data_IF_086975582622
#
_entry.id   IF_086975582622
#
_cell.length_a   1.000
_cell.length_b   1.000
_cell.length_c   1.000
_cell.angle_alpha   90.00
_cell.angle_beta   90.00
_cell.angle_gamma   90.00
#
_symmetry.space_group_name_H-M   'P 1'
#
loop_
_entity.id
_entity.type
_entity.pdbx_description
1 polymer ?
#
# COMPACT_ATOMS: atom_id res chain seq x y z
N UNK A 1 49.84 -44.16 -2.99
CA UNK A 1 50.06 -42.33 -2.16
C UNK A 1 49.07 -41.73 -2.32
N UNK A 2 48.09 -41.49 -1.20
CA UNK A 2 46.68 -40.60 -1.69
C UNK A 2 47.66 -38.57 -1.34
N UNK A 3 47.08 -38.07 -2.23
CA UNK A 3 47.15 -36.45 -2.36
C UNK A 3 45.81 -35.82 -3.03
N UNK A 4 45.06 -35.44 -2.01
CA UNK A 4 44.07 -34.36 -1.72
C UNK A 4 43.85 -33.48 -2.80
N UNK A 5 42.49 -33.57 -2.57
CA UNK A 5 41.35 -32.59 -3.57
C UNK A 5 41.89 -30.95 -3.47
N UNK A 6 41.81 -30.14 -4.06
CA UNK A 6 41.68 -28.80 -3.41
C UNK A 6 40.39 -28.31 -4.55
N UNK A 7 39.45 -28.31 -3.80
CA UNK A 7 37.83 -27.75 -4.25
C UNK A 7 38.66 -26.26 -4.08
N UNK A 8 38.33 -25.70 -5.04
CA UNK A 8 38.62 -23.85 -5.14
C UNK A 8 37.09 -23.43 -5.08
N UNK A 9 37.03 -23.48 -3.71
CA UNK A 9 35.61 -22.62 -3.47
C UNK A 9 35.79 -21.03 -3.55
N UNK A 10 34.77 -20.31 -4.41
CA UNK A 10 35.19 -19.13 -5.05
C UNK A 10 34.03 -18.69 -5.37
N UNK A 11 32.71 -19.15 -5.41
CA UNK A 11 31.43 -18.76 -6.48
C UNK A 11 31.47 -17.20 -4.86
N UNK A 12 31.86 -16.37 -4.75
CA UNK A 12 31.68 -14.90 -4.37
C UNK A 12 30.05 -14.97 -4.92
N UNK A 13 28.84 -15.47 -3.89
CA UNK A 13 27.48 -15.25 -4.09
C UNK A 13 27.56 -13.45 -3.26
N UNK A 14 27.67 -12.68 -3.98
CA UNK A 14 27.43 -11.34 -3.73
C UNK A 14 26.19 -11.17 -3.80
N UNK A 15 25.29 -11.79 -3.14
CA UNK A 15 23.70 -11.63 -2.89
C UNK A 15 23.24 -11.30 -1.88
N UNK A 16 23.77 -10.36 -1.04
CA UNK A 16 23.47 -9.96 0.31
C UNK A 16 23.64 -8.98 1.04
N UNK A 17 22.50 -7.72 0.53
CA UNK A 17 21.99 -6.34 0.90
C UNK A 17 21.09 -5.96 -0.16
N UNK A 18 20.06 -6.63 -0.41
CA UNK A 18 18.88 -6.28 -0.79
C UNK A 18 17.90 -6.08 -0.07
N UNK A 19 18.01 -6.51 1.49
CA UNK A 19 16.87 -6.63 2.36
C UNK A 19 17.19 -5.49 3.43
N UNK A 20 17.36 -5.15 3.35
CA UNK A 20 17.75 -3.41 4.43
C UNK A 20 16.59 -2.31 3.94
N UNK A 21 16.08 -2.15 2.25
CA UNK A 21 15.39 -0.43 2.42
C UNK A 21 14.29 -0.40 2.82
N UNK A 22 13.34 -1.63 2.85
CA UNK A 22 12.01 -1.27 2.80
C UNK A 22 11.74 -1.85 4.92
N UNK A 23 12.52 -2.52 5.74
CA UNK A 23 12.41 -2.58 6.98
C UNK A 23 11.51 -1.77 7.84
N UNK A 24 11.82 -0.72 7.66
CA UNK A 24 11.32 0.42 8.30
C UNK A 24 9.79 0.21 8.06
N UNK A 25 9.32 0.62 6.36
CA UNK A 25 7.90 0.32 6.08
C UNK A 25 7.43 -1.29 6.50
N UNK A 26 8.08 -2.21 6.58
CA UNK A 26 7.69 -3.35 6.86
C UNK A 26 7.24 -3.25 8.59
N UNK A 27 8.01 -2.68 9.19
CA UNK A 27 8.34 -3.17 10.66
C UNK A 27 7.44 -1.82 10.98
N UNK A 28 6.83 -0.85 10.41
CA UNK A 28 5.48 0.22 10.73
C UNK A 28 4.28 -0.61 10.28
N UNK A 29 4.14 -0.77 9.02
CA UNK A 29 2.72 -1.39 8.67
C UNK A 29 2.81 -2.72 9.37
N UNK A 30 3.61 -3.66 9.83
CA UNK A 30 3.56 -4.69 10.71
C UNK A 30 2.52 -4.47 12.05
N UNK A 31 2.99 -3.19 12.57
CA UNK A 31 2.47 -2.90 13.75
C UNK A 31 1.52 -1.87 13.35
N UNK A 32 0.62 -1.03 12.45
CA UNK A 32 -0.29 -1.15 12.08
C UNK A 32 -1.57 -1.66 12.37
N UNK A 33 -0.54 -3.06 11.37
CA UNK A 33 -1.59 -4.31 11.29
C UNK A 33 -2.15 -5.12 13.04
N UNK A 34 -0.97 -4.91 13.77
CA UNK A 34 -1.80 -5.45 14.82
C UNK A 34 -2.55 -4.30 15.96
N UNK A 35 -2.59 -3.12 15.48
CA UNK A 35 -3.62 -2.22 16.56
C UNK A 35 -4.76 -2.28 15.74
N UNK A 36 -4.94 -2.75 14.51
CA UNK A 36 -6.29 -3.36 13.66
C UNK A 36 -7.37 -4.19 14.42
N UNK A 37 -8.23 -3.62 15.70
CA UNK A 37 -9.11 -4.18 16.70
C UNK A 37 -10.42 -4.97 15.47
N UNK A 38 -10.82 -5.73 15.07
CA UNK A 38 -11.83 -6.55 14.23
C UNK A 38 -13.14 -6.37 14.39
N UNK A 39 -13.60 -5.07 14.62
CA UNK A 39 -14.50 -4.19 14.61
C UNK A 39 -14.59 -4.43 13.43
N UNK A 40 -15.64 -4.44 12.60
CA UNK A 40 -15.61 -4.15 11.02
C UNK A 40 -15.98 -2.28 10.46
N UNK A 41 -15.30 -1.83 10.88
CA UNK A 41 -15.23 -0.40 10.43
C UNK A 41 -13.87 -0.55 9.96
N UNK A 42 -13.51 -0.02 8.87
CA UNK A 42 -11.92 0.29 8.48
C UNK A 42 -11.35 0.94 9.32
N UNK A 43 -10.12 0.53 9.58
CA UNK A 43 -9.42 1.57 10.88
C UNK A 43 -8.63 2.29 9.41
N UNK A 44 -8.81 3.29 9.01
CA UNK A 44 -7.65 4.31 7.92
C UNK A 44 -6.36 4.24 8.75
N UNK A 45 -5.11 3.93 7.90
CA UNK A 45 -3.95 3.65 8.49
C UNK A 45 -3.46 4.99 7.11
N UNK A 46 -2.50 5.86 7.89
CA UNK A 46 -1.90 6.90 7.24
C UNK A 46 -0.73 7.29 7.19
N UNK A 47 0.44 7.22 7.33
CA UNK A 47 1.68 8.09 6.89
C UNK A 47 1.55 9.90 6.81
N UNK A 48 1.54 10.53 8.08
CA UNK A 48 1.58 11.79 7.56
C UNK A 48 2.90 11.93 6.55
N UNK A 49 2.43 13.37 5.46
CA UNK A 49 3.29 13.72 4.55
C UNK A 49 4.81 14.08 5.63
N UNK A 50 4.49 14.30 6.45
CA UNK A 50 6.09 14.82 6.69
C UNK A 50 7.11 14.16 7.18
N UNK A 51 6.75 12.51 7.16
CA UNK A 51 7.01 11.11 8.04
C UNK A 51 7.64 10.75 6.52
N UNK A 52 6.61 10.36 5.71
CA UNK A 52 7.10 10.21 4.43
C UNK A 52 8.17 10.82 3.38
N UNK A 53 8.13 12.18 3.65
CA UNK A 53 9.45 12.92 2.77
C UNK A 53 10.65 12.87 4.06
N UNK A 54 10.57 12.66 5.26
CA UNK A 54 11.83 12.34 6.16
C UNK A 54 12.37 10.84 5.30
N UNK A 55 11.64 9.79 5.57
CA UNK A 55 11.72 8.26 4.98
C UNK A 55 12.17 8.60 3.63
N UNK A 56 11.77 9.24 2.97
CA UNK A 56 12.34 9.59 1.54
C UNK A 56 13.70 9.62 1.55
N UNK A 57 14.54 10.62 2.34
CA UNK A 57 15.68 10.79 2.30
C UNK A 57 16.47 9.66 2.66
N UNK A 58 16.14 8.63 3.29
CA UNK A 58 16.98 6.98 3.16
C UNK A 58 17.14 6.49 1.68
N UNK A 59 18.25 6.10 1.89
CA UNK A 59 18.65 5.55 0.26
C UNK A 59 18.09 4.09 -0.34
N UNK A 60 17.44 4.35 -1.32
CA UNK A 60 16.63 2.93 -1.59
C UNK A 60 14.80 3.02 -0.95
N UNK A 61 14.66 3.90 -0.63
CA UNK A 61 13.70 4.08 -0.47
C UNK A 61 12.57 5.71 -0.89
N UNK A 62 13.17 6.04 -2.43
CA UNK A 62 12.64 7.27 -2.84
C UNK A 62 11.59 6.49 -3.54
N UNK A 63 11.65 5.69 -4.51
CA UNK A 63 10.47 5.26 -5.25
C UNK A 63 9.38 4.50 -4.53
N UNK A 64 9.53 3.80 -2.90
CA UNK A 64 8.32 3.20 -2.84
C UNK A 64 7.76 4.13 -1.81
N UNK A 65 8.53 5.34 -1.59
CA UNK A 65 8.00 6.41 -0.62
C UNK A 65 6.75 6.94 -1.83
N UNK A 66 7.31 7.60 -3.39
CA UNK A 66 6.16 7.88 -3.95
C UNK A 66 5.08 7.05 -4.29
N UNK A 67 5.07 6.24 -4.63
CA UNK A 67 4.03 5.18 -4.70
C UNK A 67 3.24 5.34 -3.40
N UNK A 68 3.61 5.37 -2.24
CA UNK A 68 3.11 5.23 -1.27
C UNK A 68 2.00 6.74 -1.06
N UNK A 69 3.12 7.57 -1.28
CA UNK A 69 2.65 8.84 -1.13
C UNK A 69 0.80 9.29 -2.48
N UNK A 70 1.18 8.06 -3.67
CA UNK A 70 -0.13 8.34 -4.37
C UNK A 70 -1.01 7.55 -4.03
N UNK A 71 -0.49 5.92 -3.65
CA UNK A 71 -1.39 5.29 -2.77
C UNK A 71 -2.50 5.51 -1.89
N UNK A 72 -1.64 6.36 -0.87
CA UNK A 72 -2.60 7.48 -0.02
C UNK A 72 -3.85 8.53 -0.26
N UNK A 73 -3.18 9.12 -1.39
CA UNK A 73 -3.94 9.74 -2.00
C UNK A 73 -5.35 9.43 -2.69
N UNK A 74 -4.97 8.31 -3.47
CA UNK A 74 -5.88 7.49 -3.94
C UNK A 74 -7.12 6.59 -2.43
N UNK A 75 -6.93 6.26 -1.98
CA UNK A 75 -7.37 5.83 -0.53
C UNK A 75 -8.43 7.38 -0.21
N UNK A 76 -7.67 8.39 0.02
CA UNK A 76 -8.33 9.65 0.00
C UNK A 76 -9.33 9.95 -0.73
N UNK A 77 -8.96 9.79 -1.76
CA UNK A 77 -10.27 9.93 -3.07
C UNK A 77 -11.57 8.74 -3.00
N UNK A 78 -11.04 7.72 -2.35
CA UNK A 78 -12.30 6.56 -2.65
C UNK A 78 -12.79 7.06 -0.82
N UNK A 79 -12.48 7.24 -0.14
CA UNK A 79 -12.83 7.45 1.09
C UNK A 79 -13.81 8.60 0.65
N UNK A 80 -13.49 9.71 0.24
CA UNK A 80 -14.42 10.72 -0.03
C UNK A 80 -15.52 10.35 -0.36
N UNK A 81 -15.61 9.90 -1.65
CA UNK A 81 -16.54 9.00 -2.91
C UNK A 81 -17.41 8.33 -1.98
N UNK A 82 -16.81 7.49 -1.01
CA UNK A 82 -17.43 6.77 0.03
C UNK A 82 -18.37 7.58 1.03
N UNK A 83 -17.89 8.40 1.67
CA UNK A 83 -18.55 9.75 2.26
C UNK A 83 -19.91 10.40 1.84
N UNK A 84 -19.26 10.55 0.34
CA UNK A 84 -20.63 11.09 -0.79
C UNK A 84 -21.29 10.40 -1.21
N UNK A 85 -21.42 9.19 -0.78
CA UNK A 85 -22.40 7.79 -1.18
C UNK A 85 -22.18 7.71 -2.92
N UNK A 86 -20.88 8.35 -3.15
CA UNK A 86 -20.68 8.25 -4.78
C UNK A 86 -20.19 6.80 -5.33
N UNK A 87 -20.67 6.04 -5.19
CA UNK A 87 -20.23 4.43 -4.38
C UNK A 87 -19.75 4.01 -6.40
N UNK A 88 -20.51 4.33 -7.26
CA UNK A 88 -19.87 4.27 -8.49
C UNK A 88 -18.28 4.72 -8.84
N UNK A 89 -17.77 5.49 -7.98
CA UNK A 89 -16.42 6.26 -8.41
C UNK A 89 -15.54 5.18 -7.87
N UNK A 90 -15.83 4.35 -7.00
CA UNK A 90 -15.13 3.58 -6.20
C UNK A 90 -14.26 2.51 -7.00
N UNK A 91 -14.51 2.29 -8.36
CA UNK A 91 -13.60 1.41 -9.13
C UNK A 91 -13.03 2.02 -10.11
N UNK A 92 -13.47 3.22 -10.85
CA UNK A 92 -12.56 4.41 -11.41
C UNK A 92 -11.24 4.34 -10.61
N UNK A 93 -11.09 4.12 -9.43
CA UNK A 93 -9.70 4.74 -8.74
C UNK A 93 -8.95 3.17 -8.42
N UNK A 94 -7.94 3.03 -9.09
CA UNK A 94 -7.66 1.73 -8.79
C UNK A 94 -5.87 1.60 -8.25
N UNK A 95 -6.72 2.30 -6.95
CA UNK A 95 -5.86 1.74 -5.76
C UNK A 95 -5.20 0.68 -5.29
N UNK A 96 -5.69 -0.30 -5.74
CA UNK A 96 -5.34 -1.91 -6.32
C UNK A 96 -3.87 -2.14 -6.72
N UNK A 97 -4.56 -1.15 -7.86
CA UNK A 97 -2.98 -0.79 -8.86
C UNK A 97 -1.61 -0.48 -8.24
N UNK A 98 -2.26 0.67 -7.72
CA UNK A 98 -1.17 1.12 -7.06
C UNK A 98 -0.34 0.38 -5.42
N UNK A 99 -1.05 -0.42 -5.11
CA UNK A 99 -0.98 -1.21 -4.36
C UNK A 99 0.31 -1.99 -4.89
N UNK A 100 0.38 -2.71 -5.32
CA UNK A 100 1.05 -3.82 -6.51
C UNK A 100 1.98 -3.22 -7.16
N UNK A 101 2.01 -2.05 -7.25
CA UNK A 101 3.26 -1.26 -7.54
C UNK A 101 4.17 -1.05 -6.32
N UNK A 102 3.52 -0.43 -5.21
CA UNK A 102 4.48 -0.10 -3.95
C UNK A 102 4.86 -1.15 -3.82
N UNK A 103 4.05 -2.58 -3.59
CA UNK A 103 5.09 -4.07 -3.40
C UNK A 103 6.08 -4.67 -3.98
N UNK A 104 6.02 -4.33 -5.55
CA UNK A 104 6.97 -4.78 -6.63
C UNK A 104 8.54 -3.99 -5.63
N UNK A 105 8.70 -2.48 -5.43
CA UNK A 105 9.63 -1.87 -4.46
C UNK A 105 9.87 -2.47 -3.50
N UNK A 106 8.82 -2.90 -2.46
CA UNK A 106 9.01 -3.36 -1.26
C UNK A 106 8.36 -4.94 -1.07
N UNK A 107 9.08 -6.18 -1.54
CA UNK A 107 7.84 -7.18 -1.71
C UNK A 107 8.06 -7.86 0.07
N UNK A 108 8.87 -7.99 0.98
CA UNK A 108 8.89 -8.35 2.09
C UNK A 108 7.78 -7.53 3.17
N UNK A 109 7.44 -6.20 2.37
CA UNK A 109 6.50 -5.33 3.49
C UNK A 109 4.79 -6.00 3.21
N UNK A 110 4.68 -6.28 4.26
CA UNK A 110 3.04 -6.91 4.21
C UNK A 110 1.89 -5.53 3.55
N UNK A 111 1.17 -4.75 3.28
CA UNK A 111 0.59 -3.88 3.00
C UNK A 111 -0.99 -4.17 3.48
N UNK A 112 -1.48 -5.14 4.25
CA UNK A 112 -2.60 -5.98 4.41
C UNK A 112 -3.64 -4.84 4.41
N UNK A 113 -3.03 -3.78 5.82
CA UNK A 113 -4.15 -2.26 6.18
C UNK A 113 -4.54 -1.56 4.94
N UNK A 114 -3.86 -1.47 3.83
CA UNK A 114 -3.83 -0.59 2.72
C UNK A 114 -5.09 -1.49 1.67
N UNK A 115 -4.69 -2.93 1.35
CA UNK A 115 -5.40 -4.04 0.70
C UNK A 115 -6.66 -4.25 1.54
N UNK A 116 -7.16 -3.94 2.99
CA UNK A 116 -8.10 -4.36 3.31
C UNK A 116 -9.33 -3.45 3.41
N UNK A 117 -8.38 -1.65 3.43
CA UNK A 117 -9.25 -0.81 2.84
C UNK A 117 -9.35 -1.01 1.29
N UNK A 118 -8.62 -1.41 0.65
CA UNK A 118 -9.56 -1.43 -1.07
C UNK A 118 -10.26 -2.15 -1.12
N UNK A 119 -10.06 -3.29 -0.25
CA UNK A 119 -11.18 -4.53 -0.03
C UNK A 119 -12.42 -3.95 0.29
N UNK A 120 -12.55 -3.70 0.97
CA UNK A 120 -14.10 -2.52 2.00
C UNK A 120 -14.79 -1.68 0.55
N UNK A 121 -13.72 -0.55 -0.03
CA UNK A 121 -14.22 0.06 -0.89
C UNK A 121 -14.78 -0.53 -1.89
N UNK A 122 -13.79 -1.72 -2.60
CA UNK A 122 -14.54 -2.54 -3.86
C UNK A 122 -15.95 -3.04 -2.98
N UNK A 123 -16.15 -3.44 -1.84
CA UNK A 123 -17.18 -3.93 -1.64
C UNK A 123 -18.21 -3.24 -1.52
N UNK A 124 -18.44 -1.58 -1.59
CA UNK A 124 -19.28 -0.86 -1.32
C UNK A 124 -19.39 -0.04 -2.98
N UNK A 125 -18.61 -0.40 -3.60
CA UNK A 125 -18.91 0.01 -4.86
C UNK A 125 -20.67 -0.68 -5.78
N UNK A 126 -21.09 0.38 -6.31
CA UNK A 126 -21.82 0.11 -7.14
C UNK A 126 -21.81 0.90 -8.55
N UNK A 127 -22.67 0.04 -9.51
CA UNK A 127 -22.82 0.53 -11.03
C UNK A 127 -23.60 1.33 -10.94
N UNK A 128 -23.48 2.59 -11.66
CA UNK A 128 -23.50 4.12 -11.64
C UNK A 128 -25.55 3.97 -12.07
N UNK A 129 -26.41 4.50 -11.26
CA UNK A 129 -27.43 4.33 -11.52
C UNK A 129 -28.19 6.00 -11.81
N UNK A 130 -28.71 6.66 -12.62
CA UNK A 130 -28.98 7.81 -12.89
C UNK A 130 -30.23 8.22 -12.15
N UNK A 131 -30.91 7.39 -11.55
CA UNK A 131 -31.94 8.21 -11.08
C UNK A 131 -31.86 8.29 -9.61
N UNK A 132 -30.79 6.90 -9.17
CA UNK A 132 -29.83 7.32 -7.40
C UNK A 132 -29.27 8.66 -7.15
N UNK A 133 -27.68 8.53 -8.71
CA UNK A 133 -26.92 9.74 -8.77
C UNK A 133 -27.43 10.58 -9.06
N UNK A 134 -27.97 11.22 -9.76
CA UNK A 134 -28.41 12.59 -10.31
C UNK A 134 -28.74 13.58 -8.59
N UNK A 135 -29.49 12.22 -8.01
CA UNK A 135 -29.93 13.08 -6.66
C UNK A 135 -28.96 13.61 -5.80
N UNK A 136 -27.92 12.39 -5.30
CA UNK A 136 -26.87 12.98 -4.50
C UNK A 136 -26.44 14.33 -4.90
N UNK A 137 -25.80 14.81 -6.32
CA UNK A 137 -25.39 15.83 -6.95
C UNK A 137 -26.13 17.19 -6.42
N UNK A 138 -27.27 16.74 -6.08
CA UNK A 138 -28.16 17.97 -6.07
C UNK A 138 -28.06 18.64 -4.18
N UNK A 139 -28.12 17.66 -3.69
CA UNK A 139 -28.06 17.97 -1.98
C UNK A 139 -26.67 18.32 -1.16
N UNK A 140 -25.81 18.24 -1.91
CA UNK A 140 -24.28 18.45 -1.38
C UNK A 140 -24.24 20.14 -2.03
N UNK A 141 -24.57 20.83 -1.30
CA UNK A 141 -24.08 21.95 -1.31
C UNK A 141 -23.86 22.67 0.01
#
# INVERSE_FOLDING_TARGET
MKKVSVIILGLLVSSLTYGQPCKLLTDTFREADKLRNGKGESQRFRFSENQLDQVKLMPGLEKPVIGLKSLQKTLDQDYQSYLQGLFWQLDEKLAAHQVEEVKKECPETSFKVYEDEVLFYKSKYRVYDEKIDKGLKRNGN
#
